data_IF_177713178455
#
_entry.id   IF_177713178455
#
_cell.length_a   1.000
_cell.length_b   1.000
_cell.length_c   1.000
_cell.angle_alpha   90.00
_cell.angle_beta   90.00
_cell.angle_gamma   90.00
#
_symmetry.space_group_name_H-M   'P 1'
#
loop_
_entity.id
_entity.type
_entity.pdbx_description
1 polymer ?
#
# COMPACT_ATOMS: atom_id res chain seq x y z
N UNK A 1 1.69 -20.50 1.92
CA UNK A 1 0.41 -20.37 2.54
C UNK A 1 -0.35 -20.51 1.07
N UNK A 2 -1.91 -20.46 1.33
CA UNK A 2 -3.18 -20.26 0.14
C UNK A 2 -3.90 -19.22 0.85
N UNK A 3 -4.07 -17.97 0.15
CA UNK A 3 -4.29 -16.59 1.34
C UNK A 3 -6.14 -16.50 0.22
N UNK A 4 -7.00 -15.94 0.61
CA UNK A 4 -8.14 -15.84 0.27
C UNK A 4 -8.11 -14.35 0.51
N UNK A 5 -8.74 -13.53 -0.66
CA UNK A 5 -9.00 -12.08 -0.31
C UNK A 5 -10.29 -11.61 -0.83
N UNK A 6 -10.79 -10.68 0.02
CA UNK A 6 -12.47 -10.38 -0.44
C UNK A 6 -12.20 -8.42 0.17
N UNK A 7 -12.38 -7.94 -1.26
CA UNK A 7 -11.96 -6.59 -0.93
C UNK A 7 -13.37 -5.97 -1.62
N UNK A 8 -14.18 -4.86 -0.93
CA UNK A 8 -15.21 -4.49 -1.34
C UNK A 8 -15.17 -3.04 -1.05
N UNK A 9 -15.54 -2.11 -2.51
CA UNK A 9 -15.03 -0.63 -2.37
C UNK A 9 -16.69 -0.26 -3.08
N UNK A 10 -17.36 0.59 -2.11
CA UNK A 10 -18.81 1.60 -2.31
C UNK A 10 -18.50 2.77 -2.15
N UNK A 11 -19.05 3.28 -3.68
CA UNK A 11 -18.82 4.93 -3.81
C UNK A 11 -20.39 5.13 -3.96
N UNK A 12 -20.93 6.63 -3.00
CA UNK A 12 -22.26 6.78 -3.03
C UNK A 12 -21.75 8.47 -3.16
N UNK A 13 -22.76 8.71 -4.15
CA UNK A 13 -22.85 10.01 -4.52
C UNK A 13 -24.46 10.72 -3.91
N UNK A 14 -23.87 12.19 -3.91
CA UNK A 14 -25.42 12.66 -3.15
C UNK A 14 -26.02 13.57 -3.83
N UNK A 15 -25.69 13.51 -5.42
CA UNK A 15 -25.87 13.65 -6.33
C UNK A 15 -25.68 12.67 -7.91
N UNK A 16 -26.26 12.23 -8.65
CA UNK A 16 -25.81 11.42 -9.71
C UNK A 16 -24.37 11.97 -10.71
N UNK A 17 -23.68 11.48 -10.80
CA UNK A 17 -22.27 11.61 -11.82
C UNK A 17 -22.78 11.34 -13.31
N UNK A 18 -22.16 12.12 -14.03
CA UNK A 18 -22.31 11.85 -15.48
C UNK A 18 -21.17 11.04 -16.05
N UNK A 19 -20.21 10.61 -15.14
CA UNK A 19 -18.86 10.10 -15.33
C UNK A 19 -18.16 9.53 -14.73
N UNK A 20 -17.85 8.31 -14.53
CA UNK A 20 -16.45 8.06 -13.73
C UNK A 20 -15.00 7.81 -14.68
N UNK A 21 -14.52 8.02 -14.66
CA UNK A 21 -13.00 7.42 -14.50
C UNK A 21 -12.54 6.84 -13.27
N UNK A 22 -11.68 5.76 -13.32
CA UNK A 22 -11.04 5.35 -11.91
C UNK A 22 -9.53 4.42 -12.70
N UNK A 23 -8.63 5.08 -11.81
CA UNK A 23 -7.72 3.92 -12.04
C UNK A 23 -7.48 2.72 -10.71
N UNK A 24 -7.64 1.67 -11.48
CA UNK A 24 -7.62 0.65 -10.18
C UNK A 24 -6.34 -0.51 -10.26
N UNK A 25 -5.17 -0.64 -9.24
CA UNK A 25 -4.28 -1.28 -8.66
C UNK A 25 -4.70 -1.80 -7.59
N UNK A 26 -5.76 -2.87 -7.79
CA UNK A 26 -6.12 -3.96 -7.02
C UNK A 26 -5.62 -5.17 -7.44
N UNK A 27 -5.00 -5.68 -8.26
CA UNK A 27 -4.66 -7.02 -9.32
C UNK A 27 -2.85 -7.27 -8.71
N UNK A 28 -3.04 -7.93 -8.05
CA UNK A 28 -1.48 -8.64 -7.64
C UNK A 28 -0.71 -9.35 -8.86
N UNK A 29 0.27 -9.32 -9.02
CA UNK A 29 1.13 -9.99 -10.08
C UNK A 29 2.15 -11.44 -9.13
N UNK A 30 2.50 -11.79 -10.05
CA UNK A 30 3.28 -12.62 -9.78
C UNK A 30 4.78 -12.57 -10.11
N UNK A 31 5.42 -13.09 -8.04
CA UNK A 31 7.17 -12.92 -8.41
C UNK A 31 7.51 -14.36 -7.87
N UNK A 32 8.56 -14.61 -7.65
CA UNK A 32 9.12 -15.85 -6.82
C UNK A 32 8.47 -16.36 -5.65
N UNK A 33 7.90 -15.29 -5.02
CA UNK A 33 7.00 -15.80 -3.55
C UNK A 33 5.45 -15.45 -3.42
N UNK A 34 5.02 -15.14 -4.71
CA UNK A 34 3.51 -14.58 -4.73
C UNK A 34 3.23 -15.39 -6.04
N UNK A 35 2.26 -16.66 -6.22
CA UNK A 35 1.61 -16.68 -7.44
C UNK A 35 -0.06 -16.77 -7.50
N UNK A 36 -0.59 -15.97 -8.23
CA UNK A 36 -2.26 -16.05 -8.33
C UNK A 36 -2.69 -16.42 -8.90
N UNK A 37 -3.67 -17.67 -8.28
CA UNK A 37 -4.13 -18.40 -8.16
C UNK A 37 -5.47 -18.04 -8.86
N UNK A 38 -6.38 -17.46 -8.54
CA UNK A 38 -7.25 -16.76 -9.26
C UNK A 38 -7.61 -15.27 -8.78
N UNK A 39 -7.90 -14.37 -9.25
CA UNK A 39 -8.06 -13.10 -9.39
C UNK A 39 -9.40 -12.54 -9.94
N UNK A 40 -10.43 -11.82 -9.83
CA UNK A 40 -11.67 -11.25 -10.53
C UNK A 40 -11.60 -9.87 -9.51
N UNK A 41 -11.84 -9.06 -10.57
CA UNK A 41 -12.42 -7.40 -10.10
C UNK A 41 -13.96 -7.55 -10.65
N UNK A 42 -14.85 -7.14 -9.98
CA UNK A 42 -16.53 -7.49 -10.43
C UNK A 42 -16.55 -5.65 -10.24
N UNK A 43 -17.81 -5.76 -11.26
CA UNK A 43 -18.19 -3.97 -11.13
C UNK A 43 -19.88 -4.10 -11.29
N UNK A 44 -20.55 -3.42 -10.08
CA UNK A 44 -21.82 -3.42 -9.81
C UNK A 44 -22.44 -2.80 -11.39
N UNK A 45 -22.12 -2.24 -12.20
CA UNK A 45 -22.96 -1.62 -13.32
C UNK A 45 -22.37 -1.38 -14.96
N UNK A 46 -22.56 -1.28 -15.71
CA UNK A 46 -22.01 -1.04 -17.09
C UNK A 46 -20.98 -0.15 -17.24
N UNK A 47 -19.98 -0.98 -17.02
CA UNK A 47 -18.48 -0.40 -17.09
C UNK A 47 -17.43 -1.09 -18.23
N UNK A 48 -16.58 0.39 -19.02
CA UNK A 48 -15.66 -0.45 -19.78
C UNK A 48 -14.38 -0.60 -18.82
N UNK A 49 -14.10 -1.65 -18.75
CA UNK A 49 -12.84 -1.65 -18.16
C UNK A 49 -11.46 -1.92 -19.41
N UNK A 50 -10.11 -1.26 -19.02
CA UNK A 50 -8.82 -1.66 -19.60
C UNK A 50 -8.21 -1.97 -19.18
N UNK A 51 -7.03 -3.03 -19.30
CA UNK A 51 -5.85 -3.02 -18.40
C UNK A 51 -4.88 -2.51 -18.77
N UNK A 52 -3.90 -1.92 -18.02
CA UNK A 52 -2.61 -1.41 -18.56
C UNK A 52 -1.35 -1.27 -17.18
N UNK A 53 -0.69 -0.61 -17.71
CA UNK A 53 0.55 -0.29 -16.47
C UNK A 53 0.30 0.82 -15.96
N UNK A 54 0.98 1.47 -14.86
CA UNK A 54 1.30 2.55 -14.31
C UNK A 54 2.76 3.29 -14.88
N UNK A 55 3.09 4.16 -14.01
CA UNK A 55 4.79 4.49 -13.95
C UNK A 55 5.44 3.99 -13.08
N UNK A 56 5.03 2.99 -12.36
CA UNK A 56 5.99 2.73 -11.08
C UNK A 56 5.71 0.47 -11.84
N UNK A 57 5.18 0.89 -12.95
CA UNK A 57 4.91 -0.80 -13.37
C UNK A 57 3.86 -1.27 -12.98
N UNK A 58 3.02 -1.12 -12.03
CA UNK A 58 1.96 -1.83 -11.21
C UNK A 58 0.96 -1.69 -12.42
N UNK A 59 0.18 -3.21 -12.04
CA UNK A 59 -1.04 -3.80 -12.70
C UNK A 59 -2.12 -2.78 -12.48
N UNK A 60 -2.87 -2.28 -13.61
CA UNK A 60 -4.08 -1.64 -13.58
C UNK A 60 -5.14 -1.74 -14.34
N UNK A 61 -5.97 -1.68 -13.80
CA UNK A 61 -7.54 -1.50 -14.46
C UNK A 61 -7.64 -0.16 -14.58
N UNK A 62 -8.30 0.64 -16.08
CA UNK A 62 -8.58 1.77 -16.15
C UNK A 62 -10.24 1.69 -16.74
N UNK A 63 -11.07 2.15 -15.32
CA UNK A 63 -12.37 1.82 -15.28
C UNK A 63 -12.84 3.36 -15.98
N UNK A 64 -13.77 3.11 -16.87
CA UNK A 64 -14.90 4.41 -17.64
C UNK A 64 -16.26 3.74 -17.44
N UNK A 65 -17.39 4.71 -16.54
CA UNK A 65 -19.00 4.47 -16.09
C UNK A 65 -19.48 5.57 -16.90
N UNK A 66 -20.13 5.56 -18.28
CA UNK A 66 -21.44 6.87 -18.11
C UNK A 66 -22.31 6.98 -17.58
N UNK A 67 -23.05 7.81 -16.70
CA UNK A 67 -24.14 8.30 -16.46
C UNK A 67 -25.47 8.25 -17.09
N UNK A 68 -26.06 8.63 -15.87
CA UNK A 68 -26.29 8.93 -14.41
C UNK A 68 -25.81 7.57 -13.36
N UNK A 69 -24.67 8.16 -12.39
CA UNK A 69 -24.34 7.37 -11.51
C UNK A 69 -24.53 7.58 -10.41
N UNK A 70 -25.24 7.16 -9.29
CA UNK A 70 -25.85 7.33 -8.27
C UNK A 70 -24.67 6.25 -6.98
N UNK A 71 -24.34 5.40 -7.92
CA UNK A 71 -23.54 4.35 -6.57
C UNK A 71 -22.92 3.57 -7.37
N UNK A 72 -21.58 3.26 -7.25
CA UNK A 72 -20.74 1.90 -7.72
C UNK A 72 -20.06 1.14 -6.30
N UNK A 73 -20.06 -0.15 -7.02
CA UNK A 73 -19.67 -1.09 -6.24
C UNK A 73 -18.71 -1.72 -6.91
N UNK A 74 -17.41 -2.05 -6.53
CA UNK A 74 -16.03 -2.55 -6.99
C UNK A 74 -15.80 -3.88 -5.69
N UNK A 75 -15.84 -4.64 -6.31
CA UNK A 75 -15.55 -6.34 -5.65
C UNK A 75 -14.39 -6.52 -6.41
N UNK A 76 -13.51 -7.04 -5.21
CA UNK A 76 -12.44 -7.78 -5.59
C UNK A 76 -12.58 -9.15 -4.70
N UNK A 77 -12.41 -10.26 -5.65
CA UNK A 77 -12.06 -11.87 -4.88
C UNK A 77 -11.09 -12.64 -5.25
N UNK A 78 -10.17 -13.34 -4.79
CA UNK A 78 -9.15 -13.73 -5.76
C UNK A 78 -8.56 -14.48 -4.39
N UNK A 79 -7.73 -15.77 -5.07
CA UNK A 79 -7.01 -16.96 -3.93
C UNK A 79 -5.30 -16.81 -4.72
N UNK A 80 -4.36 -16.24 -3.27
CA UNK A 80 -2.62 -16.06 -3.71
C UNK A 80 -2.24 -17.48 -3.40
N UNK A 81 -1.12 -17.80 -3.84
CA UNK A 81 -0.27 -18.93 -2.90
C UNK A 81 0.82 -17.96 -2.53
N UNK A 82 1.41 -17.78 -1.16
CA UNK A 82 2.22 -17.00 -1.21
C UNK A 82 3.60 -18.18 -0.44
N UNK A 83 5.27 -18.07 -0.22
CA UNK A 83 5.84 -18.48 0.10
C UNK A 83 6.76 -18.09 1.23
N UNK A 84 7.43 -18.68 1.97
CA UNK A 84 8.87 -17.94 2.72
C UNK A 84 9.98 -17.02 2.05
N UNK A 85 9.83 -15.93 2.17
CA UNK A 85 10.65 -15.00 1.22
C UNK A 85 12.14 -14.23 2.31
N UNK A 86 12.26 -14.40 3.09
CA UNK A 86 12.93 -13.85 4.36
C UNK A 86 12.80 -11.92 4.40
N UNK A 87 11.46 -11.67 3.43
CA UNK A 87 11.24 -10.05 3.37
C UNK A 87 12.08 -9.57 1.81
N UNK A 88 12.88 -10.59 1.27
CA UNK A 88 13.63 -10.41 0.07
C UNK A 88 12.31 -10.56 -0.93
N UNK A 89 12.42 -9.30 -1.80
CA UNK A 89 11.45 -9.08 -2.83
C UNK A 89 12.33 -9.99 -4.15
N UNK A 90 11.92 -10.54 -4.64
CA UNK A 90 12.67 -11.58 -6.03
C UNK A 90 12.06 -11.62 -7.34
N UNK A 91 11.90 -11.81 -8.49
CA UNK A 91 11.33 -12.08 -9.87
C UNK A 91 10.15 -10.48 -10.28
N UNK A 92 10.49 -9.40 -9.65
CA UNK A 92 9.26 -8.39 -10.07
C UNK A 92 10.11 -7.38 -10.88
N UNK A 93 9.44 -7.49 -12.20
CA UNK A 93 9.79 -6.34 -12.85
C UNK A 93 10.27 -5.32 -12.76
N UNK A 94 11.21 -4.32 -12.60
CA UNK A 94 11.80 -2.98 -11.76
C UNK A 94 11.49 -2.13 -13.12
N UNK A 95 10.88 -1.60 -13.27
CA UNK A 95 10.60 -0.13 -14.52
C UNK A 95 11.63 1.04 -14.31
N UNK A 96 11.98 1.06 -12.98
CA UNK A 96 12.61 2.32 -12.24
C UNK A 96 13.48 2.07 -11.68
N UNK A 97 14.81 2.90 -11.85
CA UNK A 97 16.31 2.53 -10.82
C UNK A 97 15.73 3.05 -9.32
N UNK A 98 16.04 2.47 -8.25
CA UNK A 98 16.27 2.61 -6.89
C UNK A 98 16.50 4.37 -6.81
N UNK A 99 17.11 4.61 -6.95
CA UNK A 99 17.22 5.86 -6.86
C UNK A 99 15.90 7.16 -6.97
N UNK A 100 15.24 6.95 -7.80
CA UNK A 100 14.07 7.60 -8.05
C UNK A 100 12.81 7.58 -6.60
N UNK A 101 13.25 6.00 -6.03
CA UNK A 101 12.58 6.55 -4.72
C UNK A 101 13.22 7.11 -3.42
N UNK A 102 14.06 8.18 -3.77
CA UNK A 102 14.60 8.91 -2.68
C UNK A 102 13.77 10.21 -2.90
N UNK A 103 12.79 9.87 -3.96
CA UNK A 103 12.44 11.66 -3.93
C UNK A 103 11.49 11.57 -2.62
N UNK A 104 11.30 12.72 -2.45
CA UNK A 104 10.00 13.42 -1.86
C UNK A 104 8.78 13.49 -2.27
N UNK A 105 7.12 13.49 -1.59
CA UNK A 105 6.45 13.87 -1.71
C UNK A 105 5.34 14.64 -0.61
N UNK A 106 4.26 15.07 -0.80
CA UNK A 106 3.39 16.12 0.13
C UNK A 106 3.05 14.86 1.00
N UNK A 107 3.22 13.57 0.93
CA UNK A 107 2.49 12.62 2.12
C UNK A 107 4.04 12.04 2.53
N UNK A 108 5.50 12.40 2.22
CA UNK A 108 6.27 11.92 2.63
C UNK A 108 7.35 13.04 2.25
N UNK A 109 7.39 14.24 2.56
CA UNK A 109 8.28 15.31 3.43
C UNK A 109 9.74 15.15 3.53
N UNK A 110 10.74 15.56 3.54
CA UNK A 110 12.03 15.74 4.42
C UNK A 110 11.51 16.07 6.29
N UNK A 111 11.42 15.23 6.76
CA UNK A 111 11.32 16.00 8.23
C UNK A 111 12.44 15.70 9.04
N UNK A 112 13.29 16.83 9.87
CA UNK A 112 14.41 16.78 10.32
C UNK A 112 14.46 15.96 11.77
N UNK A 113 12.93 15.94 12.32
CA UNK A 113 12.96 15.18 13.48
C UNK A 113 12.86 13.11 13.50
N UNK A 114 12.84 13.17 12.12
CA UNK A 114 12.30 11.70 11.48
C UNK A 114 13.73 11.39 11.52
N UNK A 115 14.42 12.26 10.66
CA UNK A 115 15.74 12.20 10.14
C UNK A 115 16.74 11.85 12.00
N UNK A 116 16.48 12.68 12.76
CA UNK A 116 17.70 13.16 13.74
C UNK A 116 17.22 11.54 14.79
N UNK A 117 15.91 11.37 14.43
CA UNK A 117 15.43 9.81 15.28
C UNK A 117 15.91 9.24 14.35
N UNK A 118 15.77 8.57 13.49
CA UNK A 118 16.22 7.57 12.21
C UNK A 118 17.54 7.36 12.94
N UNK A 119 18.44 8.49 12.76
CA UNK A 119 20.24 8.59 12.79
C UNK A 119 20.28 7.61 13.85
N UNK A 120 19.48 8.24 15.22
CA UNK A 120 19.97 7.61 16.60
C UNK A 120 19.39 6.88 16.78
N UNK A 121 18.34 6.12 16.09
CA UNK A 121 18.16 4.60 16.10
C UNK A 121 19.30 3.63 15.51
N UNK A 122 19.34 3.80 14.09
CA UNK A 122 20.36 3.00 13.24
C UNK A 122 21.46 2.97 13.82
N UNK A 123 22.30 4.16 14.23
CA UNK A 123 23.51 4.03 15.03
C UNK A 123 24.48 3.75 14.06
N UNK A 124 25.62 3.03 14.01
CA UNK A 124 26.72 3.00 13.14
C UNK A 124 26.60 1.61 12.47
N UNK A 125 25.28 1.10 13.12
CA UNK A 125 24.59 -0.10 12.11
C UNK A 125 24.76 -0.39 10.02
N UNK A 126 24.78 -1.35 9.81
CA UNK A 126 24.89 -1.69 8.83
C UNK A 126 23.33 -1.60 8.11
N UNK A 127 23.73 -1.41 6.87
CA UNK A 127 22.00 -0.31 6.00
C UNK A 127 20.71 -1.75 6.76
N UNK A 128 21.21 -2.62 5.96
CA UNK A 128 19.74 -3.38 6.09
C UNK A 128 19.41 -3.82 7.77
N UNK A 129 20.52 -3.38 8.79
CA UNK A 129 20.27 -3.70 10.07
C UNK A 129 19.85 -2.62 10.81
N UNK A 130 20.49 -1.22 10.30
CA UNK A 130 20.06 -0.14 10.78
C UNK A 130 18.41 0.03 9.92
N UNK A 131 17.89 -0.16 8.84
CA UNK A 131 16.41 -0.16 8.53
C UNK A 131 15.97 -1.05 9.42
N UNK A 132 16.18 -2.43 9.62
CA UNK A 132 15.52 -3.42 10.46
C UNK A 132 15.74 -2.34 12.23
N UNK A 133 16.33 -2.25 12.62
CA UNK A 133 15.94 -1.17 13.98
C UNK A 133 15.20 -0.39 14.36
N UNK A 134 15.22 -0.02 12.54
CA UNK A 134 13.94 1.49 12.49
C UNK A 134 12.19 0.74 12.77
N UNK A 135 12.51 -0.39 11.71
CA UNK A 135 11.27 -1.08 11.89
C UNK A 135 10.78 -1.39 13.12
N UNK A 136 11.57 -2.30 14.01
CA UNK A 136 11.39 -2.29 15.48
C UNK A 136 10.90 -1.04 15.96
N UNK A 137 11.68 -0.02 16.43
CA UNK A 137 11.58 0.85 17.10
C UNK A 137 10.06 1.29 16.70
N UNK A 138 9.64 1.75 15.62
CA UNK A 138 8.49 2.07 15.13
C UNK A 138 7.39 1.39 15.54
N UNK A 139 7.96 -0.14 15.49
CA UNK A 139 6.40 -0.95 16.47
C UNK A 139 6.23 -0.41 17.63
N UNK A 140 7.58 -0.32 18.29
CA UNK A 140 7.32 -0.16 19.73
C UNK A 140 7.02 1.04 20.03
N UNK A 141 7.18 2.61 18.95
CA UNK A 141 6.67 3.44 19.19
C UNK A 141 5.28 3.85 19.24
N UNK A 142 4.46 3.90 18.26
CA UNK A 142 3.27 3.90 18.16
C UNK A 142 2.54 2.47 18.41
N UNK A 143 1.19 2.71 18.84
CA UNK A 143 -0.06 1.84 18.91
C UNK A 143 -0.27 2.14 16.97
N UNK A 144 -0.82 1.02 16.97
CA UNK A 144 -0.98 0.59 15.74
C UNK A 144 -2.98 0.85 15.84
N UNK A 145 -3.40 2.01 14.91
CA UNK A 145 -4.49 2.40 14.83
C UNK A 145 -4.94 1.58 13.30
N UNK A 146 -6.23 0.56 13.58
CA UNK A 146 -6.65 -0.28 12.51
C UNK A 146 -7.82 0.68 12.04
N UNK A 147 -8.04 1.88 12.32
CA UNK A 147 -9.06 2.87 11.66
C UNK A 147 -9.08 2.88 10.60
N UNK A 148 -10.07 3.39 9.49
CA UNK A 148 -9.49 4.51 8.02
C UNK A 148 -8.68 5.70 8.55
N UNK A 149 -7.44 5.33 7.49
CA UNK A 149 -6.52 6.54 7.69
C UNK A 149 -6.77 8.16 7.08
N UNK A 150 -6.79 8.97 7.54
CA UNK A 150 -6.74 10.37 7.77
C UNK A 150 -6.21 10.91 6.49
N UNK A 151 -7.42 11.41 5.20
CA UNK A 151 -6.84 11.84 4.65
C UNK A 151 -5.57 13.22 4.26
N UNK A 152 -4.88 13.37 3.48
CA UNK A 152 -4.14 14.10 3.98
C UNK A 152 -2.85 14.37 4.74
N UNK A 153 -2.71 13.15 6.10
CA UNK A 153 -1.84 13.16 7.11
C UNK A 153 -0.47 12.86 6.31
N UNK A 154 0.32 13.60 6.18
CA UNK A 154 1.75 14.01 6.38
C UNK A 154 2.48 12.88 7.54
N UNK A 155 3.54 12.33 7.07
CA UNK A 155 4.72 11.31 7.85
C UNK A 155 5.01 12.54 9.03
N UNK A 156 5.57 13.46 8.59
CA UNK A 156 5.56 14.73 9.69
C UNK A 156 5.20 14.60 10.73
N UNK A 157 3.78 15.05 9.98
CA UNK A 157 2.27 15.36 11.45
C UNK A 157 2.09 13.80 11.77
N UNK A 158 1.92 12.72 11.05
CA UNK A 158 1.92 11.19 11.61
C UNK A 158 2.85 11.13 12.83
N UNK A 159 4.27 11.49 12.30
CA UNK A 159 5.68 11.26 13.86
C UNK A 159 5.08 11.53 15.23
N UNK A 160 4.24 13.15 15.13
CA UNK A 160 4.50 13.42 16.35
C UNK A 160 2.68 13.09 17.51
N UNK A 161 2.53 12.05 16.80
CA UNK A 161 1.61 11.08 17.34
C UNK A 161 1.61 10.11 18.30
N UNK A 162 1.13 9.09 18.94
CA UNK A 162 1.07 8.38 19.89
C UNK A 162 1.01 6.83 19.46
N UNK A 163 0.00 7.23 17.66
CA UNK A 163 -0.46 5.80 16.93
C UNK A 163 -1.01 6.22 15.68
N UNK A 164 -0.41 5.56 14.85
CA UNK A 164 -0.52 5.73 13.31
C UNK A 164 -1.40 3.92 12.69
N UNK A 165 -2.02 4.64 11.63
CA UNK A 165 -2.34 3.64 10.60
C UNK A 165 -1.27 2.90 9.97
N UNK A 166 -2.06 1.78 9.28
CA UNK A 166 -0.35 1.20 8.40
C UNK A 166 0.16 1.98 7.78
N UNK A 167 -0.88 2.72 6.55
CA UNK A 167 0.08 3.81 5.94
C UNK A 167 0.46 5.15 6.83
N UNK A 168 0.11 5.31 7.85
CA UNK A 168 1.00 6.24 8.33
C UNK A 168 2.45 5.92 8.81
N UNK A 169 2.21 4.51 9.23
CA UNK A 169 3.83 3.87 9.95
C UNK A 169 4.56 3.96 8.79
N UNK A 170 3.92 3.53 7.58
CA UNK A 170 4.66 2.88 6.23
C UNK A 170 5.27 4.45 5.75
N UNK A 171 4.62 5.38 5.89
CA UNK A 171 5.60 6.49 5.39
C UNK A 171 6.37 7.51 6.11
N UNK A 172 6.66 6.87 7.39
CA UNK A 172 7.33 7.53 8.33
C UNK A 172 8.15 6.76 8.31
N UNK A 173 8.13 5.57 8.10
CA UNK A 173 9.40 4.74 7.73
C UNK A 173 9.99 5.21 6.50
N UNK A 174 9.24 5.28 5.51
CA UNK A 174 9.93 5.52 4.20
C UNK A 174 10.91 7.22 4.21
N UNK A 175 10.06 7.92 4.94
CA UNK A 175 10.82 9.17 5.33
C UNK A 175 12.47 8.35 5.83
N UNK A 176 11.95 7.86 6.97
CA UNK A 176 13.37 7.72 8.25
C UNK A 176 14.33 6.96 7.23
N UNK A 177 13.92 6.17 5.93
CA UNK A 177 14.93 4.85 4.96
C UNK A 177 15.72 6.29 3.88
N UNK A 178 14.68 6.89 3.43
CA UNK A 178 15.20 8.15 2.65
C UNK A 178 16.08 9.06 3.48
N UNK A 179 16.07 9.91 4.31
CA UNK A 179 16.65 10.17 4.94
C UNK A 179 18.53 9.86 5.43
N UNK A 180 18.54 8.35 5.22
CA UNK A 180 19.53 7.74 5.53
C UNK A 180 20.33 7.24 4.25
N UNK A 181 19.64 7.92 3.40
CA UNK A 181 20.15 7.71 1.72
C UNK A 181 20.17 5.85 1.10
N UNK A 182 18.65 5.46 2.14
CA UNK A 182 18.42 4.28 1.17
C UNK A 182 17.40 4.27 0.24
N UNK A 183 16.89 4.06 -0.73
CA UNK A 183 15.76 4.30 -1.73
C UNK A 183 14.59 3.52 -0.79
N UNK A 184 13.55 4.11 -1.01
CA UNK A 184 12.53 3.44 0.25
C UNK A 184 10.90 4.08 -0.98
N UNK A 185 10.21 3.15 -0.27
CA UNK A 185 8.82 3.07 -1.51
C UNK A 185 7.66 2.38 -0.35
N UNK A 186 6.31 3.05 -0.78
CA UNK A 186 5.66 2.72 0.08
C UNK A 186 4.89 1.51 -0.95
N UNK A 187 4.36 0.64 0.15
CA UNK A 187 3.23 -0.65 -0.93
C UNK A 187 1.99 -0.69 -0.20
N UNK A 188 1.32 -1.21 -1.20
CA UNK A 188 0.06 -1.33 -0.56
C UNK A 188 -0.49 -2.58 -1.21
N UNK A 189 -1.19 -2.99 -0.25
CA UNK A 189 -1.64 -4.91 -0.91
C UNK A 189 -2.79 -5.28 0.64
N UNK A 190 -2.28 -6.15 0.94
CA UNK A 190 -3.22 -7.05 1.94
C UNK A 190 -2.84 -8.04 2.55
N UNK A 191 -2.68 -8.30 3.68
CA UNK A 191 -2.36 -8.73 5.11
C UNK A 191 -3.08 -9.77 6.15
N UNK A 192 -2.71 -11.11 6.37
CA UNK A 192 -3.54 -12.12 7.24
C UNK A 192 -3.17 -11.24 8.64
N UNK A 193 -3.80 -10.45 9.16
CA UNK A 193 -3.18 -10.63 10.18
C UNK A 193 -4.62 -10.04 11.26
N UNK A 194 -4.27 -11.25 12.03
CA UNK A 194 -5.45 -11.08 13.13
C UNK A 194 -6.95 -11.50 12.74
N UNK A 195 -7.19 -12.20 11.43
CA UNK A 195 -8.17 -12.55 10.81
C UNK A 195 -9.60 -11.63 10.77
N UNK A 196 -8.89 -10.67 11.47
CA UNK A 196 -10.62 -9.33 10.97
C UNK A 196 -10.70 -8.89 9.92
N UNK A 197 -12.11 -8.37 9.44
CA UNK A 197 -11.99 -7.59 8.41
C UNK A 197 -11.46 -5.89 8.90
N UNK A 198 -10.79 -5.10 7.69
CA UNK A 198 -10.58 -4.06 7.98
C UNK A 198 -11.24 -2.90 6.64
N UNK A 199 -10.81 -1.79 7.60
CA UNK A 199 -11.76 -0.97 6.35
C UNK A 199 -11.11 0.19 5.41
N UNK A 200 -9.54 -0.79 5.05
CA UNK A 200 -8.61 -0.58 4.32
C UNK A 200 -7.97 -1.82 3.85
N UNK A 201 -7.38 -1.42 2.65
CA UNK A 201 -5.85 -2.47 2.28
C UNK A 201 -4.72 -2.19 3.64
N UNK A 202 -4.29 -3.02 3.57
CA UNK A 202 -2.67 -2.75 3.79
C UNK A 202 -1.80 -1.97 3.42
N UNK A 203 -0.89 -1.42 4.41
CA UNK A 203 0.20 -0.65 3.86
C UNK A 203 1.86 -1.10 4.55
N UNK A 204 1.94 -1.17 3.45
CA UNK A 204 3.62 -1.15 4.63
C UNK A 204 5.05 -0.53 3.81
N UNK A 205 6.35 -0.60 3.96
CA UNK A 205 7.39 -0.23 3.26
C UNK A 205 8.68 -1.05 2.70
N UNK A 206 9.06 -0.47 1.51
CA UNK A 206 9.99 -1.45 0.87
C UNK A 206 11.61 -0.51 0.67
N UNK A 207 12.51 -0.72 1.27
CA UNK A 207 13.75 -0.07 1.13
C UNK A 207 14.71 -0.91 -0.07
N UNK A 208 15.35 -0.27 -0.51
CA UNK A 208 16.60 -1.23 -1.23
C UNK A 208 17.68 -0.46 -0.46
N UNK A 209 18.72 -2.06 -0.78
CA UNK A 209 19.79 -2.54 -0.06
C UNK A 209 20.73 -3.06 -1.06
N UNK A 210 21.76 -2.27 -1.51
CA UNK A 210 22.82 -2.51 -2.15
C UNK A 210 23.21 -3.88 -2.33
N UNK A 211 22.88 -4.83 -2.54
CA UNK A 211 23.71 -6.30 -2.91
C UNK A 211 22.21 -7.50 -2.67
N UNK A 212 21.24 -7.00 -1.86
CA UNK A 212 19.84 -7.80 -1.35
C UNK A 212 18.95 -7.38 -2.52
N UNK A 213 18.70 -5.88 -2.74
CA UNK A 213 17.57 -5.73 -4.09
C UNK A 213 16.62 -4.79 -3.03
N UNK A 214 15.34 -5.00 -3.09
CA UNK A 214 14.29 -4.56 -2.41
C UNK A 214 13.84 -5.37 -1.26
N UNK A 215 13.88 -4.96 -0.09
CA UNK A 215 13.63 -5.71 1.30
C UNK A 215 12.14 -5.07 1.90
N UNK A 216 11.25 -6.01 2.27
CA UNK A 216 10.31 -5.47 2.93
C UNK A 216 10.08 -4.95 4.47
N UNK A 217 9.31 -3.92 4.49
CA UNK A 217 9.44 -3.73 6.00
C UNK A 217 7.98 -3.54 6.76
N UNK A 218 7.31 -3.98 7.80
CA UNK A 218 6.20 -3.43 7.98
C UNK A 218 6.41 -3.05 9.55
N UNK A 219 5.95 -2.03 9.89
CA UNK A 219 6.28 -0.80 10.93
C UNK A 219 5.21 -1.42 11.82
N UNK A 220 4.04 -1.74 11.10
CA UNK A 220 2.85 -2.66 12.07
C UNK A 220 3.33 -3.48 13.21
N UNK A 221 3.72 -4.37 12.18
CA UNK A 221 3.98 -5.66 13.24
C UNK A 221 5.31 -6.11 13.66
N UNK A 222 6.95 -4.73 13.15
CA UNK A 222 8.22 -4.43 13.87
C UNK A 222 9.03 -5.52 12.43
N UNK A 223 8.35 -6.44 11.49
CA UNK A 223 8.56 -7.66 10.98
C UNK A 223 8.88 -7.45 9.34
N UNK A 224 9.50 -8.09 8.78
CA UNK A 224 9.38 -7.86 7.39
C UNK A 224 8.26 -9.24 6.84
N UNK A 225 7.23 -8.32 5.77
CA UNK A 225 6.08 -9.18 5.11
C UNK A 225 7.04 -10.11 4.23
N UNK A 226 6.21 -11.48 5.06
CA UNK A 226 6.31 -12.74 4.52
C UNK A 226 5.30 -13.22 4.09
N UNK A 227 4.75 -14.69 3.88
CA UNK A 227 3.58 -15.30 3.78
C UNK A 227 2.30 -15.27 3.79
N UNK A 228 1.81 -14.72 4.64
CA UNK A 228 0.98 -13.80 5.42
C UNK A 228 0.69 -12.24 4.53
N UNK A 229 1.25 -12.42 3.59
CA UNK A 229 1.08 -10.96 2.60
C UNK A 229 0.97 -10.97 1.28
N UNK A 230 0.27 -9.78 0.60
CA UNK A 230 0.05 -10.53 -0.79
C UNK A 230 -0.05 -8.68 -1.26
N UNK A 231 0.90 -8.83 -2.06
CA UNK A 231 1.64 -7.57 -2.56
C UNK A 231 0.71 -6.92 -3.66
N UNK A 232 0.21 -5.79 -3.80
CA UNK A 232 -0.15 -5.48 -5.20
C UNK A 232 0.27 -4.34 -5.81
N UNK A 233 0.10 -3.29 -5.15
CA UNK A 233 0.75 -2.18 -5.67
C UNK A 233 2.30 -1.40 -5.17
N UNK A 234 3.32 -0.43 -5.48
CA UNK A 234 4.32 0.03 -5.11
C UNK A 234 4.47 1.46 -5.65
N UNK A 235 4.89 2.06 -4.91
CA UNK A 235 4.65 3.85 -5.28
C UNK A 235 6.04 4.79 -4.26
N UNK A 236 5.82 5.97 -4.84
CA UNK A 236 6.60 7.06 -3.77
C UNK A 236 5.55 6.97 -2.55
N UNK A 237 4.53 7.13 -2.63
CA UNK A 237 3.91 7.04 -1.39
C UNK A 237 2.55 6.43 -1.39
N UNK A 238 1.48 6.20 -0.50
CA UNK A 238 0.26 5.79 -0.47
C UNK A 238 -1.05 6.64 -1.12
N UNK A 239 -0.46 7.61 -1.93
CA UNK A 239 -1.59 7.92 -2.83
C UNK A 239 -1.04 8.11 -4.18
N UNK A 240 0.18 7.46 -4.64
CA UNK A 240 0.66 6.65 -5.74
C UNK A 240 0.34 5.28 -5.74
N UNK A 241 0.16 4.46 -4.69
CA UNK A 241 -0.75 3.10 -4.30
C UNK A 241 -1.76 2.93 -4.19
N UNK A 242 -2.32 4.24 -4.38
CA UNK A 242 -4.04 3.63 -3.91
C UNK A 242 -4.52 2.70 -4.59
N UNK A 243 -4.79 1.77 -4.29
CA UNK A 243 -6.34 0.88 -4.83
C UNK A 243 -6.92 1.50 -5.81
N UNK A 244 -8.26 2.15 -5.42
CA UNK A 244 -8.86 3.40 -6.33
C UNK A 244 -8.08 4.63 -6.56
N UNK A 245 -7.93 5.10 -7.72
CA UNK A 245 -8.06 6.58 -8.32
C UNK A 245 -8.27 7.27 -9.44
N UNK A 246 -8.78 8.30 -9.08
CA UNK A 246 -9.81 8.77 -10.40
C UNK A 246 -10.61 10.34 -10.26
N UNK A 247 -11.16 10.58 -11.32
CA UNK A 247 -11.94 11.68 -11.36
C UNK A 247 -13.69 11.79 -11.70
N UNK A 248 -14.84 12.04 -10.92
CA UNK A 248 -15.56 12.30 -11.22
C UNK A 248 -16.11 13.07 -11.47
N UNK A 249 -17.11 13.72 -12.88
CA UNK A 249 -17.73 14.38 -13.52
C UNK A 249 -18.74 14.69 -13.17
N UNK A 250 -19.57 15.29 -12.27
CA UNK A 250 -20.06 15.75 -11.56
C UNK A 250 -20.46 16.67 -10.12
N UNK A 251 -21.41 17.15 -9.22
CA UNK A 251 -21.11 18.09 -8.53
C UNK A 251 -22.08 17.06 -7.14
N UNK A 252 -21.69 17.56 -6.09
CA UNK A 252 -22.40 17.00 -4.33
C UNK A 252 -21.04 15.99 -3.59
N UNK A 253 -21.61 15.94 -2.79
CA UNK A 253 -20.64 15.03 -1.91
C UNK A 253 -20.18 13.48 -2.50
N UNK A 254 -19.60 12.51 -1.78
CA UNK A 254 -19.27 11.31 -2.07
C UNK A 254 -18.79 10.83 -0.29
N UNK A 255 -19.54 9.87 -0.39
CA UNK A 255 -19.10 8.73 0.48
C UNK A 255 -18.36 7.42 -0.02
N UNK A 256 -17.54 7.01 0.91
CA UNK A 256 -16.48 5.68 0.47
C UNK A 256 -16.88 5.03 1.78
N UNK A 257 -17.23 3.67 1.58
CA UNK A 257 -17.14 2.17 2.30
C UNK A 257 -16.06 1.36 2.09
N UNK A 258 -15.71 1.46 2.60
CA UNK A 258 -14.57 0.29 1.75
C UNK A 258 -14.52 -1.37 3.00
N UNK A 259 -14.13 -2.25 2.56
CA UNK A 259 -14.25 -3.64 3.57
C UNK A 259 -13.44 -4.68 3.32
N UNK A 260 -12.46 -5.02 3.74
CA UNK A 260 -11.33 -5.87 3.60
C UNK A 260 -11.47 -7.09 4.32
N UNK A 261 -11.53 -8.29 3.64
CA UNK A 261 -11.10 -9.46 4.40
C UNK A 261 -10.04 -10.55 3.87
N UNK A 262 -8.81 -11.05 4.78
CA UNK A 262 -7.97 -12.13 4.12
C UNK A 262 -8.19 -13.21 5.31
N UNK A 263 -8.06 -14.34 4.54
CA UNK A 263 -8.31 -15.90 5.50
C UNK A 263 -7.58 -16.49 4.88
N UNK A 264 -6.96 -17.59 5.55
CA UNK A 264 -6.70 -19.16 4.85
C UNK A 264 -7.59 -19.71 4.24
N UNK A 265 -6.98 -19.80 3.06
CA UNK A 265 -7.64 -21.26 2.70
C UNK A 265 -7.07 -22.39 2.17
N UNK A 266 -8.41 -23.83 2.95
CA UNK A 266 -7.38 -25.00 3.24
C UNK A 266 -6.97 -25.59 1.56
#
# INVERSE_FOLDING_TARGET
MRLSVDHRTVYRFSTAQSRLVQMLRMTPENHHDQTVATWRIHIDCDAKMRPGRDGFGNAITMLYVEGPVNAIEIEVSGAVLTSHSQGVLNGVAEVLPPAVFLRETALTPRDPAIRDWAASVAGEAERATGLRLINEALQRRFAHDLGRPTGGLDAATAFTRDSGTSRDLAHIFVVAARSLGAPARFVSGYALIDGEHRPTPHGWAEAFVDGAGWIGFDPCTGKSPEEDYVRVAAALDAAGAAPVAGSRLGEGAEELDVDVSVSLTP
#
